data_IF_248792429257
#
_entry.id   IF_248792429257
#
_cell.length_a   1.000
_cell.length_b   1.000
_cell.length_c   1.000
_cell.angle_alpha   90.00
_cell.angle_beta   90.00
_cell.angle_gamma   90.00
#
_symmetry.space_group_name_H-M   'P 1'
#
loop_
_entity.id
_entity.type
_entity.pdbx_description
1 polymer ?
#
# COMPACT_ATOMS: atom_id res chain seq x y z
N UNK A 1 -12.50 -8.49 -10.24
CA UNK A 1 -10.74 -8.10 -10.06
C UNK A 1 -11.07 -6.97 -10.15
N UNK A 2 -10.90 -6.42 -11.78
CA UNK A 2 -10.92 -4.93 -12.32
C UNK A 2 -11.54 -4.30 -11.86
N UNK A 3 -13.10 -4.28 -11.66
CA UNK A 3 -13.79 -3.18 -11.31
C UNK A 3 -13.31 -2.86 -9.89
N UNK A 4 -12.80 -3.92 -9.11
CA UNK A 4 -12.66 -3.73 -7.45
C UNK A 4 -10.89 -2.94 -6.95
N UNK A 5 -10.36 -3.22 -8.43
CA UNK A 5 -9.17 -2.06 -8.46
C UNK A 5 -9.91 -0.84 -8.85
N UNK A 6 -10.51 -0.96 -10.14
CA UNK A 6 -11.35 0.37 -10.05
C UNK A 6 -11.98 1.15 -8.81
N UNK A 7 -13.02 0.97 -8.74
CA UNK A 7 -13.28 1.29 -7.43
C UNK A 7 -12.68 1.51 -6.03
N UNK A 8 -11.49 1.17 -5.69
CA UNK A 8 -10.60 1.60 -4.53
C UNK A 8 -9.85 2.77 -5.15
N UNK A 9 -9.54 2.76 -7.07
CA UNK A 9 -8.45 3.70 -7.41
C UNK A 9 -9.46 5.47 -7.40
N UNK A 10 -10.43 4.86 -7.83
CA UNK A 10 -11.72 6.05 -7.85
C UNK A 10 -11.83 6.93 -6.37
N UNK A 11 -12.10 5.90 -5.53
CA UNK A 11 -12.55 5.99 -4.28
C UNK A 11 -11.50 6.63 -3.22
N UNK A 12 -10.10 6.23 -3.39
CA UNK A 12 -8.97 6.82 -2.71
C UNK A 12 -8.42 7.98 -3.99
N UNK A 13 -8.66 7.99 -5.08
CA UNK A 13 -8.25 9.24 -5.93
C UNK A 13 -6.67 8.87 -6.37
N UNK A 14 -6.30 7.40 -6.72
CA UNK A 14 -4.97 6.66 -6.85
C UNK A 14 -4.68 7.05 -8.32
N UNK A 15 -3.39 7.51 -8.33
CA UNK A 15 -2.75 7.95 -9.43
C UNK A 15 -1.72 7.39 -9.86
N UNK A 16 -0.95 7.39 -11.07
CA UNK A 16 0.06 7.22 -11.62
C UNK A 16 1.73 7.23 -10.60
N UNK A 17 1.28 8.66 -10.31
CA UNK A 17 2.28 9.11 -9.38
C UNK A 17 2.56 8.83 -7.87
N UNK A 18 1.37 7.70 -7.40
CA UNK A 18 1.06 7.25 -5.97
C UNK A 18 2.33 5.99 -6.05
N UNK A 19 3.03 6.04 -5.01
CA UNK A 19 3.90 5.02 -4.36
C UNK A 19 3.07 4.54 -3.10
N UNK A 20 3.24 2.66 -3.39
CA UNK A 20 2.20 2.23 -2.23
C UNK A 20 3.69 1.56 -1.23
N UNK A 21 3.48 1.44 -0.08
CA UNK A 21 4.05 0.84 0.71
C UNK A 21 3.42 -0.41 1.03
N UNK A 22 4.09 -1.55 1.02
CA UNK A 22 3.16 -2.80 1.08
C UNK A 22 3.22 -3.07 2.76
N UNK A 23 2.83 -2.83 3.80
CA UNK A 23 2.96 -3.00 4.88
C UNK A 23 2.21 -4.34 5.40
N UNK A 24 1.27 -5.01 5.17
CA UNK A 24 0.28 -5.89 5.04
C UNK A 24 1.16 -7.06 5.12
N UNK A 25 1.70 -8.34 5.66
CA UNK A 25 1.46 -9.65 5.22
C UNK A 25 1.25 -9.98 3.78
N UNK A 26 1.75 -10.18 2.56
CA UNK A 26 0.82 -10.78 1.70
C UNK A 26 0.08 -11.62 1.58
N UNK A 27 -0.49 -12.46 2.41
CA UNK A 27 -1.43 -13.73 2.57
C UNK A 27 -2.48 -13.17 3.00
N UNK A 28 -2.78 -11.77 3.69
CA UNK A 28 -4.12 -11.08 3.61
C UNK A 28 -4.13 -10.89 2.61
N UNK A 29 -5.30 -11.64 1.49
CA UNK A 29 -6.35 -10.43 0.73
C UNK A 29 -6.26 -8.99 0.34
N UNK A 30 -6.39 -8.31 1.43
CA UNK A 30 -6.84 -7.18 1.15
C UNK A 30 -5.42 -6.31 0.66
N UNK A 31 -4.30 -7.06 1.56
CA UNK A 31 -2.95 -6.31 1.17
C UNK A 31 -2.92 -6.37 0.04
N UNK A 32 -3.17 -7.58 -0.63
CA UNK A 32 -2.70 -8.06 -2.54
C UNK A 32 -3.72 -6.95 -2.92
N UNK A 33 -5.08 -6.82 -2.84
CA UNK A 33 -5.76 -6.13 -3.87
C UNK A 33 -5.41 -4.65 -3.72
N UNK A 34 -5.70 -4.71 -2.65
CA UNK A 34 -5.26 -2.80 -2.72
C UNK A 34 -4.61 -2.26 -2.51
N UNK A 35 -3.40 -2.31 -1.96
CA UNK A 35 -2.02 -2.24 -2.14
C UNK A 35 -1.01 -2.54 -3.21
N UNK A 36 -1.01 -3.77 -4.02
CA UNK A 36 -0.41 -4.40 -5.22
C UNK A 36 -1.37 -4.06 -6.36
N UNK A 37 -2.97 -4.85 -6.47
CA UNK A 37 -3.21 -4.79 -7.71
C UNK A 37 -3.63 -2.98 -7.67
N UNK A 38 -4.23 -2.46 -6.80
CA UNK A 38 -5.19 -1.16 -7.37
C UNK A 38 -3.27 -0.06 -7.78
N UNK A 39 -2.15 -0.41 -7.08
CA UNK A 39 -1.54 1.05 -7.12
C UNK A 39 -0.72 0.42 -8.82
N UNK A 40 -0.52 -1.00 -9.03
CA UNK A 40 -0.14 -1.20 -10.27
C UNK A 40 -1.08 -1.19 -11.55
N UNK A 41 -2.42 -1.30 -11.37
CA UNK A 41 -3.88 -0.88 -12.30
C UNK A 41 -3.56 0.39 -12.50
N UNK A 42 -3.18 1.62 -11.39
CA UNK A 42 -3.10 2.71 -12.17
C UNK A 42 -1.94 3.13 -12.26
N UNK A 43 -0.63 2.19 -13.01
CA UNK A 43 0.51 2.43 -12.88
C UNK A 43 1.47 3.31 -12.19
N UNK A 44 0.79 3.29 -10.56
CA UNK A 44 1.88 3.42 -9.53
C UNK A 44 2.69 2.89 -9.60
N UNK A 45 3.60 3.17 -8.69
CA UNK A 45 5.09 2.16 -7.77
C UNK A 45 4.48 1.60 -6.30
N UNK A 46 5.00 -0.04 -6.50
CA UNK A 46 4.73 -0.70 -4.99
C UNK A 46 6.00 -0.93 -4.44
N UNK A 47 6.12 -0.61 -3.31
CA UNK A 47 7.68 -1.22 -2.18
C UNK A 47 7.07 -2.20 -1.58
N UNK A 48 7.34 -3.36 -1.31
CA UNK A 48 7.53 -4.29 -0.77
C UNK A 48 8.56 -4.47 0.12
N UNK A 49 8.61 -3.94 1.67
CA UNK A 49 9.53 -5.00 2.10
C UNK A 49 9.93 -6.26 2.90
N UNK A 50 11.24 -7.07 3.18
CA UNK A 50 10.85 -7.81 3.44
C UNK A 50 10.16 -8.88 4.52
N UNK A 51 9.95 -8.09 5.24
CA UNK A 51 8.77 -7.99 6.81
C UNK A 51 8.61 -6.49 7.00
N UNK A 52 7.20 -6.42 7.57
CA UNK A 52 7.19 -5.61 8.06
C UNK A 52 7.64 -5.21 9.51
N UNK A 53 8.19 -3.94 9.64
CA UNK A 53 8.97 -3.54 10.82
C UNK A 53 8.42 -2.21 11.31
N UNK A 54 7.72 -1.71 11.83
CA UNK A 54 7.30 -0.98 12.23
C UNK A 54 8.16 0.23 12.73
N UNK A 55 9.23 0.23 12.84
CA UNK A 55 10.53 1.16 13.38
C UNK A 55 10.85 1.56 11.87
N UNK A 56 11.22 0.55 10.71
CA UNK A 56 11.44 1.22 9.61
C UNK A 56 10.18 1.60 8.38
N UNK A 57 9.44 1.22 8.95
CA UNK A 57 8.10 1.82 8.24
C UNK A 57 8.29 3.45 8.05
N UNK A 58 8.73 4.33 8.59
CA UNK A 58 8.98 5.62 8.75
C UNK A 58 10.46 6.36 7.74
N UNK A 59 11.33 5.45 8.11
CA UNK A 59 12.46 4.97 7.93
C UNK A 59 12.32 5.37 5.84
N UNK A 60 11.64 3.85 5.24
CA UNK A 60 11.29 3.53 4.18
C UNK A 60 10.42 4.69 3.40
N UNK A 61 9.57 4.85 4.13
CA UNK A 61 8.09 5.83 3.79
C UNK A 61 8.93 7.50 3.20
N UNK A 62 9.65 7.49 4.01
CA UNK A 62 10.18 8.86 3.59
C UNK A 62 11.64 8.55 2.85
N UNK A 63 12.24 7.59 2.61
CA UNK A 63 13.10 7.02 1.63
C UNK A 63 12.53 7.42 0.51
N UNK A 64 11.83 6.46 0.19
CA UNK A 64 10.39 6.12 -1.06
C UNK A 64 9.91 7.18 -1.46
N UNK A 65 9.31 8.15 -0.40
CA UNK A 65 8.51 8.89 -0.45
C UNK A 65 6.89 8.29 -0.73
N UNK A 66 6.93 7.41 0.08
CA UNK A 66 5.55 6.74 0.27
C UNK A 66 4.51 8.10 0.05
N UNK A 67 3.54 7.84 -0.66
CA UNK A 67 2.33 8.71 -1.09
C UNK A 67 0.68 8.20 -0.22
N UNK A 68 1.02 6.65 -0.14
CA UNK A 68 -0.13 5.94 0.42
C UNK A 68 0.20 4.62 0.91
N UNK A 69 -0.76 3.96 1.84
CA UNK A 69 0.05 2.82 2.37
C UNK A 69 -1.83 2.05 3.21
N UNK A 70 -1.78 1.20 3.03
CA UNK A 70 -3.36 0.44 3.84
C UNK A 70 -3.02 0.25 5.14
N UNK A 71 -3.17 1.07 6.07
CA UNK A 71 -3.13 0.89 7.13
C UNK A 71 -4.34 -0.02 7.98
N UNK A 72 -3.69 -1.10 8.59
CA UNK A 72 -4.55 -2.01 9.62
C UNK A 72 -4.38 -1.73 10.87
N UNK A 73 -5.56 -2.14 11.69
CA UNK A 73 -5.35 -1.92 13.22
C UNK A 73 -4.23 -2.43 13.97
N UNK A 74 -3.44 -3.64 13.72
CA UNK A 74 -2.31 -3.55 14.48
C UNK A 74 -1.36 -2.40 14.37
N UNK A 75 -1.10 -1.95 12.99
CA UNK A 75 -0.03 -0.81 12.67
C UNK A 75 -0.79 0.29 13.00
N UNK A 76 -1.99 0.35 13.57
CA UNK A 76 -2.40 1.70 14.58
C UNK A 76 -1.94 1.65 15.86
N UNK A 77 -2.22 0.66 16.59
CA UNK A 77 -2.15 0.29 18.00
C UNK A 77 -0.72 0.15 18.57
N UNK A 78 0.25 0.09 17.70
CA UNK A 78 1.77 0.10 18.35
C UNK A 78 2.35 1.19 17.87
N UNK A 79 1.21 2.41 18.12
CA UNK A 79 1.82 4.19 17.80
C UNK A 79 1.50 4.78 19.61
#
# INVERSE_FOLDING_TARGET
MASSVQNISESYQLTSQDITLCVMPLFHVHGIVASLLTTLGTGGTVIIPDRFDALKFWEISTKYKVSWFPAVHLCIMHW
#
